data_IF_725009006117
#
_entry.id   IF_725009006117
#
_cell.length_a   1.000
_cell.length_b   1.000
_cell.length_c   1.000
_cell.angle_alpha   90.00
_cell.angle_beta   90.00
_cell.angle_gamma   90.00
#
_symmetry.space_group_name_H-M   'P 1'
#
loop_
_entity.id
_entity.type
_entity.pdbx_description
1 polymer ?
#
# COMPACT_ATOMS: atom_id res chain seq x y z
N UNK A 1 18.74 -32.31 26.32
CA UNK A 1 18.03 -30.77 25.93
C UNK A 1 16.61 -30.48 25.98
N UNK A 2 16.13 -29.80 26.19
CA UNK A 2 14.67 -29.40 26.77
C UNK A 2 14.01 -29.16 25.64
N UNK A 3 13.29 -29.93 25.17
CA UNK A 3 12.00 -29.76 23.85
C UNK A 3 11.47 -28.28 23.70
N UNK A 4 11.78 -27.22 23.01
CA UNK A 4 10.95 -26.13 22.73
C UNK A 4 9.61 -26.36 22.36
N UNK A 5 8.78 -26.10 23.45
CA UNK A 5 7.10 -26.41 23.55
C UNK A 5 6.25 -25.33 22.34
N UNK A 6 6.34 -26.47 21.39
CA UNK A 6 5.71 -25.68 20.30
C UNK A 6 4.15 -25.31 20.26
N UNK A 7 3.78 -24.39 21.05
CA UNK A 7 2.36 -23.82 21.60
C UNK A 7 2.51 -22.27 21.82
N UNK A 8 3.25 -21.98 21.31
CA UNK A 8 3.32 -19.93 21.37
C UNK A 8 2.21 -19.50 20.09
N UNK A 9 1.40 -18.64 20.55
CA UNK A 9 0.05 -17.90 20.23
C UNK A 9 0.51 -17.17 19.53
N UNK A 10 0.61 -17.16 18.21
CA UNK A 10 1.11 -16.38 17.00
C UNK A 10 -0.39 -15.24 17.09
N UNK A 11 0.35 -14.21 17.32
CA UNK A 11 -0.43 -12.98 17.32
C UNK A 11 0.17 -12.03 16.48
N UNK A 12 -0.45 -11.67 15.12
CA UNK A 12 0.07 -10.47 14.53
C UNK A 12 -0.57 -9.66 13.95
N UNK A 13 0.19 -8.33 14.07
CA UNK A 13 -0.52 -6.91 13.62
C UNK A 13 0.07 -6.76 11.98
N UNK A 14 -1.12 -6.54 11.23
CA UNK A 14 -0.47 -6.04 9.90
C UNK A 14 -1.02 -3.91 10.17
N UNK A 15 0.68 -3.57 9.87
CA UNK A 15 0.31 -1.97 10.11
C UNK A 15 0.14 -1.42 8.90
N UNK A 16 -1.11 -1.25 8.32
CA UNK A 16 -1.32 0.01 7.14
C UNK A 16 -1.46 1.24 7.03
N UNK A 17 -0.51 1.87 5.94
CA UNK A 17 0.39 3.30 5.75
C UNK A 17 0.09 3.34 4.23
N UNK A 18 0.79 3.40 3.43
CA UNK A 18 0.14 3.67 2.01
C UNK A 18 -0.31 2.46 1.13
N UNK A 19 -0.23 1.46 1.81
CA UNK A 19 -0.58 0.00 1.32
C UNK A 19 -2.50 -0.20 1.89
N UNK A 20 -3.26 0.57 1.65
CA UNK A 20 -4.45 0.50 1.62
C UNK A 20 -5.35 -0.32 0.77
N UNK A 21 -5.33 -2.04 0.53
CA UNK A 21 -5.38 -2.63 -0.05
C UNK A 21 -5.37 -3.80 0.61
N UNK A 22 -6.11 -4.43 -0.23
CA UNK A 22 -5.91 -6.38 0.31
C UNK A 22 -5.85 -7.40 -0.42
N UNK A 23 -5.53 -6.84 -1.66
CA UNK A 23 -5.27 -7.72 -3.04
C UNK A 23 -3.62 -7.03 -2.71
N UNK A 24 -2.61 -7.84 -3.75
CA UNK A 24 -1.00 -7.68 -4.15
C UNK A 24 -0.17 -7.11 -2.32
N UNK A 25 -1.01 -7.36 -1.47
CA UNK A 25 -0.14 -7.16 -0.23
C UNK A 25 0.60 -8.17 0.60
N UNK A 26 2.19 -8.49 0.02
CA UNK A 26 2.65 -9.35 0.54
C UNK A 26 3.30 -9.84 1.80
N UNK A 27 2.69 -8.71 2.73
CA UNK A 27 2.85 -8.29 3.97
C UNK A 27 1.91 -8.62 4.78
N UNK A 28 0.79 -8.25 4.32
CA UNK A 28 -0.30 -8.42 5.15
C UNK A 28 -0.11 -10.37 4.62
N UNK A 29 -0.37 -11.10 2.94
CA UNK A 29 -0.81 -12.22 3.55
C UNK A 29 0.57 -13.10 4.18
N UNK A 30 2.01 -12.49 4.79
CA UNK A 30 2.68 -13.18 4.75
C UNK A 30 1.97 -13.24 6.26
N UNK A 31 1.77 -12.38 7.37
CA UNK A 31 1.19 -11.86 8.64
C UNK A 31 -0.34 -12.57 8.74
N UNK A 32 -0.88 -13.12 8.22
CA UNK A 32 -2.10 -14.31 8.15
C UNK A 32 -1.40 -15.53 8.22
N UNK A 33 -0.64 -16.00 7.41
CA UNK A 33 0.04 -17.28 7.34
C UNK A 33 0.19 -17.64 8.92
N UNK A 34 -0.29 -18.73 9.27
CA UNK A 34 0.16 -19.36 10.75
C UNK A 34 -0.35 -18.57 11.97
N UNK A 35 -1.36 -17.28 11.68
CA UNK A 35 -1.34 -16.46 12.85
C UNK A 35 -2.68 -17.01 13.21
N UNK A 36 -2.38 -17.14 14.55
CA UNK A 36 -3.54 -17.65 15.54
C UNK A 36 -4.80 -16.17 15.99
N UNK A 37 -3.83 -15.33 15.88
CA UNK A 37 -4.49 -13.98 16.28
C UNK A 37 -4.53 -12.57 15.60
N UNK A 38 -5.50 -11.81 14.17
CA UNK A 38 -4.63 -11.37 13.75
C UNK A 38 -5.73 -9.49 14.49
N UNK A 39 -4.46 -8.69 14.11
CA UNK A 39 -4.88 -7.14 14.26
C UNK A 39 -4.78 -6.40 13.33
N UNK A 40 -5.16 -5.79 12.37
CA UNK A 40 -4.97 -4.66 11.61
C UNK A 40 -5.38 -2.97 11.91
N UNK A 41 -4.37 -2.88 11.60
CA UNK A 41 -4.41 -0.82 12.25
C UNK A 41 -3.66 0.03 11.48
N UNK A 42 -4.41 1.15 11.42
CA UNK A 42 -3.61 2.23 11.00
C UNK A 42 -3.23 3.34 11.98
N UNK A 43 -2.08 4.26 11.57
CA UNK A 43 -1.88 4.45 12.73
C UNK A 43 -1.90 6.06 12.27
N UNK A 44 -2.61 7.19 12.75
CA UNK A 44 -2.62 8.51 12.44
C UNK A 44 -1.27 8.84 13.24
N UNK A 45 -0.16 9.11 13.68
CA UNK A 45 0.93 9.59 13.55
C UNK A 45 1.54 11.25 12.83
N UNK A 46 0.69 11.74 12.25
CA UNK A 46 0.44 13.35 11.76
C UNK A 46 1.37 13.27 10.21
N UNK A 47 1.47 12.10 10.20
CA UNK A 47 2.96 12.05 9.15
C UNK A 47 1.93 11.24 7.60
N UNK A 48 1.44 10.06 8.18
CA UNK A 48 1.70 8.42 7.24
C UNK A 48 -0.05 9.06 6.90
N UNK A 49 -0.47 8.32 5.54
CA UNK A 49 -1.39 8.47 4.52
C UNK A 49 -0.87 10.03 3.80
N UNK A 50 0.21 10.72 3.65
CA UNK A 50 0.63 12.05 3.57
C UNK A 50 0.03 13.37 4.23
N UNK A 51 -0.56 12.49 5.33
CA UNK A 51 -1.20 14.18 5.97
C UNK A 51 -0.51 15.35 6.57
N UNK A 52 1.03 15.25 6.83
CA UNK A 52 2.03 16.46 6.47
C UNK A 52 1.56 17.13 5.35
N UNK A 53 0.87 18.29 5.49
CA UNK A 53 0.44 19.19 4.46
C UNK A 53 -0.18 18.72 3.50
N UNK A 54 -1.24 18.50 3.97
CA UNK A 54 -2.10 17.68 2.54
C UNK A 54 -3.48 18.78 2.75
N UNK A 55 -3.71 19.02 1.51
CA UNK A 55 -5.02 19.52 1.10
C UNK A 55 -6.50 18.51 1.62
N UNK A 56 -7.21 19.27 1.97
CA UNK A 56 -8.62 18.64 2.29
C UNK A 56 -8.79 17.78 1.52
N UNK A 57 -8.77 17.80 0.14
CA UNK A 57 -9.14 16.88 -0.90
C UNK A 57 -8.17 15.39 -0.89
N UNK A 58 -6.86 15.48 -0.21
CA UNK A 58 -6.42 14.27 -0.30
C UNK A 58 -6.73 13.69 1.15
N UNK A 59 -6.96 13.95 1.72
CA UNK A 59 -7.81 13.80 3.25
C UNK A 59 -8.90 13.34 3.13
N UNK A 60 -9.67 13.26 2.09
CA UNK A 60 -10.85 12.73 1.79
C UNK A 60 -11.07 11.77 1.19
N UNK A 61 -10.01 11.83 0.12
CA UNK A 61 -9.46 10.13 -0.40
C UNK A 61 -9.25 8.98 0.29
N UNK A 62 -8.22 9.23 1.75
CA UNK A 62 -7.74 8.88 2.30
C UNK A 62 -8.68 8.37 3.48
N UNK A 63 -9.73 9.77 3.93
CA UNK A 63 -10.43 8.86 4.68
C UNK A 63 -11.62 7.79 3.56
N UNK A 64 -11.92 8.29 2.82
CA UNK A 64 -12.94 7.21 1.89
C UNK A 64 -12.11 5.49 1.40
N UNK A 65 -10.82 5.83 1.49
CA UNK A 65 -9.56 4.90 1.40
C UNK A 65 -10.08 3.82 2.69
N UNK A 66 -9.59 4.43 3.64
CA UNK A 66 -10.07 3.51 5.29
C UNK A 66 -11.20 3.11 5.45
N UNK A 67 -12.66 3.71 4.65
CA UNK A 67 -13.59 3.16 4.73
C UNK A 67 -14.08 1.71 4.12
N UNK A 68 -13.47 2.46 2.91
CA UNK A 68 -13.41 1.15 2.31
C UNK A 68 -12.70 -0.54 2.67
N UNK A 69 -11.61 0.08 3.15
CA UNK A 69 -10.93 -0.86 3.94
C UNK A 69 -10.88 -1.38 4.84
N UNK A 70 -12.14 -0.60 6.08
CA UNK A 70 -12.33 -1.11 7.16
C UNK A 70 -13.41 -2.26 6.59
N UNK A 71 -14.93 -1.44 5.86
CA UNK A 71 -15.63 -2.33 5.20
C UNK A 71 -15.52 -3.62 4.58
N UNK A 72 -13.89 -3.89 3.85
CA UNK A 72 -13.99 -5.44 3.45
C UNK A 72 -13.29 -5.92 4.45
N UNK A 73 -12.47 -5.68 5.38
CA UNK A 73 -12.15 -5.87 6.79
C UNK A 73 -13.24 -6.87 7.79
N UNK A 74 -14.40 -5.74 7.71
CA UNK A 74 -15.22 -6.32 8.42
C UNK A 74 -16.30 -7.33 7.80
N UNK A 75 -16.38 -7.48 6.40
CA UNK A 75 -16.83 -8.65 5.63
C UNK A 75 -16.36 -10.01 5.78
N UNK A 76 -14.87 -9.83 6.14
CA UNK A 76 -14.41 -11.29 6.86
C UNK A 76 -14.50 -11.25 8.11
N UNK A 77 -15.46 -10.49 9.67
CA UNK A 77 -15.38 -10.49 10.51
C UNK A 77 -14.56 -9.68 11.32
N UNK A 78 -13.19 -9.18 10.73
CA UNK A 78 -12.08 -8.36 11.49
C UNK A 78 -13.05 -6.61 11.94
N UNK A 79 -11.82 -5.96 12.01
CA UNK A 79 -12.05 -4.80 11.95
C UNK A 79 -11.03 -4.08 11.85
N UNK A 80 -10.69 -2.83 11.31
CA UNK A 80 -10.02 -1.87 11.35
C UNK A 80 -9.69 -0.97 12.16
N UNK A 81 -8.32 -0.93 12.89
CA UNK A 81 -8.47 0.03 14.13
C UNK A 81 -7.36 1.06 14.02
N UNK A 82 -8.30 2.13 13.81
CA UNK A 82 -7.45 3.43 13.81
C UNK A 82 -6.80 3.95 15.07
N UNK A 83 -5.61 4.13 14.79
CA UNK A 83 -5.05 4.69 16.09
C UNK A 83 -3.89 6.16 15.94
N UNK A 84 -4.37 7.13 17.10
CA UNK A 84 -3.27 8.20 16.80
C UNK A 84 -2.14 8.41 18.19
N UNK A 85 -1.39 8.43 17.50
CA UNK A 85 0.12 8.45 18.38
C UNK A 85 1.39 8.04 17.46
N UNK A 86 2.43 7.86 18.20
CA UNK A 86 3.82 7.61 17.95
C UNK A 86 3.77 5.82 17.71
N UNK A 87 4.34 5.39 16.50
CA UNK A 87 3.98 4.36 16.13
C UNK A 87 4.56 3.14 17.06
N UNK A 88 6.00 3.60 17.69
CA UNK A 88 7.02 3.01 18.66
C UNK A 88 5.87 2.78 20.08
N UNK A 89 4.95 3.79 20.58
CA UNK A 89 4.89 4.09 21.82
C UNK A 89 3.37 2.78 21.44
N UNK A 90 2.92 2.77 20.25
CA UNK A 90 1.33 2.28 20.02
C UNK A 90 2.10 0.37 19.79
N UNK A 91 3.20 -0.18 19.35
CA UNK A 91 3.41 -1.45 19.57
C UNK A 91 4.15 -1.67 20.62
N UNK A 92 4.73 -0.68 21.78
CA UNK A 92 5.04 -1.08 23.21
C UNK A 92 3.91 -1.88 23.80
N UNK A 93 2.67 -0.99 23.71
CA UNK A 93 1.43 -1.29 24.51
C UNK A 93 0.70 -2.19 23.52
N UNK A 94 0.66 -2.55 22.45
CA UNK A 94 -0.24 -3.94 21.69
C UNK A 94 0.98 -5.30 22.26
N UNK A 95 2.06 -5.19 22.48
CA UNK A 95 3.03 -5.86 22.94
C UNK A 95 2.65 -6.22 24.36
N UNK A 96 2.41 -5.30 25.36
CA UNK A 96 2.22 -5.61 26.80
C UNK A 96 0.93 -6.50 26.98
N UNK A 97 -0.27 -5.74 26.06
CA UNK A 97 -1.03 -5.94 26.92
C UNK A 97 -2.20 -6.90 25.68
N UNK A 98 -1.69 -7.06 24.56
CA UNK A 98 -2.27 -7.98 23.92
C UNK A 98 -1.58 -9.36 23.52
N UNK A 99 0.06 -8.88 23.90
CA UNK A 99 1.31 -10.51 23.11
C UNK A 99 1.41 -10.48 22.00
N UNK A 100 1.27 -9.45 21.11
CA UNK A 100 1.91 -9.66 19.66
C UNK A 100 3.25 -9.91 19.59
N UNK A 101 3.37 -10.63 18.57
CA UNK A 101 4.41 -11.54 18.41
C UNK A 101 5.31 -11.23 17.09
N UNK A 102 4.46 -10.76 15.90
CA UNK A 102 4.62 -10.46 14.74
C UNK A 102 4.04 -8.88 14.29
N UNK A 103 5.32 -8.21 13.99
CA UNK A 103 4.67 -7.22 13.40
C UNK A 103 4.80 -7.24 11.68
N UNK A 104 3.73 -6.74 10.66
CA UNK A 104 4.19 -7.13 8.85
C UNK A 104 3.26 -5.23 8.76
N UNK A 105 4.10 -4.57 7.83
CA UNK A 105 3.75 -3.20 7.04
C UNK A 105 4.55 -4.11 5.57
N UNK A 106 4.36 -2.97 4.00
CA UNK A 106 4.85 -2.96 3.28
C UNK A 106 6.22 -1.79 3.19
N UNK A 107 6.78 -2.24 2.80
CA UNK A 107 8.60 -1.34 2.68
C UNK A 107 7.91 -0.18 2.01
N UNK A 108 8.75 1.13 3.01
CA UNK A 108 8.74 2.56 2.02
C UNK A 108 10.18 2.62 1.79
N UNK A 109 10.80 3.39 1.02
CA UNK A 109 12.33 3.27 0.81
C UNK A 109 12.38 5.10 0.64
N UNK A 110 11.28 5.99 1.09
CA UNK A 110 11.94 7.49 0.76
C UNK A 110 11.93 7.30 2.25
N UNK A 111 13.12 8.65 2.52
CA UNK A 111 13.78 8.98 3.71
C UNK A 111 13.33 9.51 4.60
N UNK A 112 12.05 9.79 4.15
CA UNK A 112 10.94 10.94 5.06
C UNK A 112 10.20 9.86 5.89
N UNK A 113 10.43 8.35 5.63
CA UNK A 113 9.79 7.27 6.49
C UNK A 113 10.54 6.47 7.08
N UNK A 114 12.06 6.26 6.99
CA UNK A 114 12.95 5.80 7.44
C UNK A 114 13.32 6.21 8.97
N UNK A 115 12.93 6.73 9.69
CA UNK A 115 13.65 7.41 10.89
C UNK A 115 12.16 6.48 11.60
N UNK A 116 10.98 6.35 11.34
CA UNK A 116 9.57 5.99 11.75
C UNK A 116 10.30 4.25 11.70
N UNK A 117 10.21 3.70 10.77
CA UNK A 117 10.60 2.44 10.01
C UNK A 117 11.73 1.65 11.41
N UNK A 118 12.59 2.78 11.12
CA UNK A 118 13.85 2.47 12.33
C UNK A 118 13.68 1.90 14.06
N UNK A 119 12.47 3.61 14.02
CA UNK A 119 12.19 2.99 15.33
C UNK A 119 11.61 2.22 15.67
N UNK A 120 10.14 1.58 14.55
CA UNK A 120 9.89 0.38 14.52
C UNK A 120 10.78 -0.94 14.75
N UNK A 121 11.82 -1.16 13.82
CA UNK A 121 12.41 -1.79 13.94
C UNK A 121 13.38 -2.24 14.92
N UNK A 122 13.70 -1.13 16.03
CA UNK A 122 13.94 -1.19 16.81
C UNK A 122 13.19 -1.71 18.45
N UNK A 123 12.45 -1.12 18.46
CA UNK A 123 11.11 -1.54 19.27
C UNK A 123 11.18 -2.97 18.85
N UNK A 124 10.72 -3.64 17.75
CA UNK A 124 10.37 -5.04 17.81
C UNK A 124 11.73 -6.08 17.93
N UNK A 125 12.99 -5.42 17.65
CA UNK A 125 13.89 -6.13 18.71
C UNK A 125 14.26 -6.16 20.11
N UNK A 126 13.98 -5.15 20.58
CA UNK A 126 14.07 -4.83 21.93
C UNK A 126 12.86 -5.93 22.34
N UNK A 127 11.86 -6.06 21.86
CA UNK A 127 10.99 -6.78 22.59
C UNK A 127 10.63 -8.52 21.52
N UNK A 128 11.86 -8.52 21.14
CA UNK A 128 11.42 -9.97 20.29
C UNK A 128 10.39 -10.57 19.51
N UNK A 129 9.80 -9.30 18.98
CA UNK A 129 9.23 -9.47 17.68
C UNK A 129 9.36 -9.74 16.38
N UNK A 130 8.64 -10.41 15.95
CA UNK A 130 9.70 -10.35 14.42
C UNK A 130 8.87 -9.53 13.25
N UNK A 131 9.54 -9.03 12.72
CA UNK A 131 8.97 -8.13 11.50
C UNK A 131 8.90 -8.54 10.27
N UNK A 132 7.69 -8.73 9.59
CA UNK A 132 7.22 -9.06 8.15
C UNK A 132 7.53 -7.63 7.05
N UNK A 133 8.67 -7.75 6.34
CA UNK A 133 8.60 -6.33 5.74
C UNK A 133 8.04 -7.26 4.24
N UNK A 134 7.25 -6.43 3.41
CA UNK A 134 7.20 -6.97 1.91
C UNK A 134 7.33 -5.61 0.72
N UNK A 135 8.11 -5.34 0.09
CA UNK A 135 7.50 -4.58 -0.85
C UNK A 135 6.76 -4.76 -2.41
N UNK A 136 6.16 -3.92 -2.24
CA UNK A 136 4.79 -4.16 -3.39
C UNK A 136 4.18 -2.64 -3.90
N UNK A 137 4.62 -1.69 -3.57
CA UNK A 137 4.61 0.03 -3.83
C UNK A 137 5.65 0.04 -4.95
N UNK A 138 6.45 -0.64 -5.50
CA UNK A 138 7.29 -0.83 -6.61
C UNK A 138 6.94 -1.83 -7.45
N UNK A 139 7.56 -1.63 -8.95
CA UNK A 139 8.04 -2.92 -9.67
C UNK A 139 8.91 -3.91 -9.56
N UNK A 140 9.89 -2.93 -9.47
CA UNK A 140 11.18 -3.58 -8.80
C UNK A 140 11.37 -2.82 -7.53
N UNK A 141 12.03 -3.58 -6.63
CA UNK A 141 13.05 -3.19 -4.86
C UNK A 141 13.62 -2.19 -5.76
N UNK A 142 13.55 -1.10 -5.02
CA UNK A 142 14.15 0.41 -5.27
C UNK A 142 16.03 0.07 -4.95
N UNK A 143 16.26 -0.75 -3.56
CA UNK A 143 17.26 -1.25 -3.23
C UNK A 143 18.25 -1.73 -3.91
N UNK A 144 17.31 -2.96 -4.98
CA UNK A 144 17.92 -3.70 -5.86
C UNK A 144 18.50 -3.36 -7.16
N UNK A 145 17.74 -2.40 -7.44
CA UNK A 145 18.01 -1.32 -8.50
C UNK A 145 19.09 -0.44 -8.05
N UNK A 146 19.33 -0.06 -7.16
CA UNK A 146 20.83 0.86 -6.93
C UNK A 146 22.06 -0.09 -6.76
N UNK A 147 21.72 -1.59 -6.14
CA UNK A 147 22.74 -2.22 -6.15
C UNK A 147 23.12 -2.69 -7.82
N UNK A 148 22.28 -3.33 -8.29
CA UNK A 148 22.53 -2.99 -9.61
C UNK A 148 23.34 -2.61 -10.83
N UNK A 149 23.14 -0.49 -10.19
CA UNK A 149 23.54 0.16 -10.56
C UNK A 149 24.67 0.91 -9.68
N UNK A 150 25.30 0.27 -8.86
CA UNK A 150 27.06 0.53 -8.12
C UNK A 150 26.21 1.47 -6.77
N UNK A 151 25.48 0.94 -6.45
CA UNK A 151 24.49 1.62 -5.22
C UNK A 151 24.58 3.84 -5.31
N UNK A 152 23.79 3.53 -7.04
CA UNK A 152 23.44 4.80 -7.19
C UNK A 152 22.20 4.57 -7.56
N UNK A 153 21.03 5.62 -7.61
CA UNK A 153 20.26 5.57 -8.29
C UNK A 153 20.39 5.87 -10.17
N UNK A 154 20.28 4.98 -11.08
CA UNK A 154 20.12 5.83 -12.44
C UNK A 154 19.35 6.86 -12.60
N UNK A 155 20.06 7.66 -13.46
CA UNK A 155 19.77 9.13 -13.25
C UNK A 155 19.20 9.74 -14.96
N UNK A 156 19.01 8.51 -15.77
CA UNK A 156 18.03 9.03 -17.05
C UNK A 156 17.60 7.47 -17.13
N UNK A 157 16.67 7.61 -18.01
CA UNK A 157 15.25 6.79 -18.33
C UNK A 157 15.83 5.70 -18.90
N UNK A 158 16.71 5.74 -20.03
CA UNK A 158 17.46 4.54 -20.46
C UNK A 158 18.72 3.81 -19.58
N UNK A 159 18.90 4.46 -18.62
CA UNK A 159 19.95 3.83 -18.01
C UNK A 159 19.11 2.93 -17.29
N UNK A 160 17.73 3.33 -16.28
CA UNK A 160 17.10 2.76 -15.57
C UNK A 160 16.58 1.36 -16.34
N UNK A 161 16.05 1.79 -17.85
CA UNK A 161 15.81 0.57 -18.61
C UNK A 161 16.91 -0.83 -18.46
N UNK A 162 18.18 -0.29 -18.63
CA UNK A 162 19.43 -1.07 -18.89
C UNK A 162 19.50 -1.59 -17.57
N UNK A 163 18.91 -0.92 -16.50
CA UNK A 163 19.45 -1.65 -15.20
C UNK A 163 18.66 -2.67 -14.79
N UNK A 164 17.13 -2.60 -15.06
CA UNK A 164 15.85 -3.26 -14.48
C UNK A 164 16.15 -4.29 -15.81
N UNK A 165 16.06 -4.59 -17.13
CA UNK A 165 16.33 -5.41 -17.69
C UNK A 165 17.64 -6.60 -17.23
N UNK A 166 18.20 -6.25 -16.44
CA UNK A 166 19.87 -7.10 -15.59
C UNK A 166 18.88 -7.55 -14.67
N UNK A 167 17.98 -7.00 -14.31
CA UNK A 167 16.94 -7.66 -12.62
C UNK A 167 16.04 -8.80 -13.28
N UNK A 168 15.88 -8.20 -14.69
CA UNK A 168 14.39 -9.16 -15.11
C UNK A 168 13.05 -8.49 -14.82
N UNK A 169 12.06 -9.03 -15.17
CA UNK A 169 10.71 -8.63 -15.18
C UNK A 169 10.44 -8.38 -13.63
N UNK A 170 8.86 -7.57 -13.10
CA UNK A 170 8.78 -7.43 -11.96
C UNK A 170 8.11 -8.47 -11.15
N UNK A 171 7.89 -8.51 -10.11
CA UNK A 171 7.54 -9.82 -9.48
C UNK A 171 6.17 -9.80 -9.52
N UNK A 172 5.55 -10.97 -10.03
CA UNK A 172 4.18 -10.80 -9.83
C UNK A 172 3.29 -10.89 -8.92
N UNK A 173 1.91 -9.47 -8.77
CA UNK A 173 1.01 -10.08 -7.69
C UNK A 173 0.76 -11.23 -7.06
N UNK A 174 0.68 -11.26 -5.72
CA UNK A 174 0.36 -12.35 -4.83
C UNK A 174 -1.50 -12.20 -4.61
N UNK A 175 -1.89 -13.25 -4.82
CA UNK A 175 -3.26 -13.74 -4.57
C UNK A 175 -3.37 -12.79 -3.27
N UNK A 176 -4.56 -12.55 -3.31
CA UNK A 176 -5.69 -12.13 -2.00
C UNK A 176 -5.40 -13.06 -1.42
N UNK A 177 -5.89 -12.72 0.46
CA UNK A 177 -5.19 -13.14 1.52
C UNK A 177 -6.67 -14.31 1.55
N UNK A 178 -6.54 -15.52 1.96
CA UNK A 178 -7.49 -16.22 2.10
C UNK A 178 -7.42 -15.96 3.78
N UNK A 179 -9.23 -15.39 4.40
CA UNK A 179 -9.44 -15.39 5.76
C UNK A 179 -9.92 -16.56 6.35
N UNK A 180 -10.07 -17.93 5.50
CA UNK A 180 -10.32 -19.15 6.77
C UNK A 180 -10.41 -19.29 7.76
N UNK A 181 -10.72 -19.66 8.71
CA UNK A 181 -10.33 -19.86 10.03
C UNK A 181 -9.69 -18.69 11.28
N UNK A 182 -9.26 -17.62 10.53
CA UNK A 182 -8.58 -16.47 11.13
C UNK A 182 -9.52 -15.96 12.39
N UNK A 183 -8.71 -15.80 13.44
CA UNK A 183 -9.44 -14.94 14.65
C UNK A 183 -9.02 -13.67 14.88
N UNK A 184 -9.63 -12.59 14.65
CA UNK A 184 -9.70 -11.35 15.27
C UNK A 184 -9.34 -11.18 16.48
N UNK A 185 -8.25 -10.51 16.95
CA UNK A 185 -8.00 -10.32 18.31
C UNK A 185 -8.73 -8.66 19.17
N UNK A 186 -9.50 -8.65 19.92
CA UNK A 186 -10.09 -7.50 20.45
C UNK A 186 -9.27 -6.44 21.13
N UNK A 187 -9.29 -5.28 21.13
CA UNK A 187 -8.22 -4.28 21.89
C UNK A 187 -10.01 -4.12 22.86
N UNK A 188 -8.85 -4.08 24.37
CA UNK A 188 -9.82 -3.81 25.27
C UNK A 188 -10.10 -2.35 25.51
N UNK A 189 -11.03 -1.47 25.91
CA UNK A 189 -11.86 -0.38 26.32
C UNK A 189 -10.56 0.79 26.42
N UNK A 190 -9.37 0.11 27.78
CA UNK A 190 -8.80 0.91 28.34
C UNK A 190 -7.28 0.62 27.46
N UNK A 191 -7.06 -0.25 26.75
CA UNK A 191 -6.23 -0.01 25.55
C UNK A 191 -6.70 0.63 24.57
N UNK A 192 -7.47 0.33 24.03
CA UNK A 192 -8.57 1.66 23.25
C UNK A 192 -8.32 3.22 23.52
N UNK A 193 -8.15 3.47 24.81
CA UNK A 193 -8.44 4.70 25.51
C UNK A 193 -6.77 5.29 25.44
N UNK A 194 -6.02 4.21 25.69
CA UNK A 194 -4.35 4.66 25.62
C UNK A 194 -4.04 4.99 24.63
N UNK A 195 -4.74 3.87 23.41
CA UNK A 195 -3.98 4.17 21.86
C UNK A 195 -4.44 5.09 21.46
N UNK A 196 -5.89 6.11 21.75
CA UNK A 196 -6.31 6.92 21.37
C UNK A 196 -7.38 6.37 20.28
N UNK A 197 -7.82 5.49 20.18
CA UNK A 197 -8.34 4.90 18.88
C UNK A 197 -9.52 5.50 19.00
N UNK A 198 -9.75 5.40 17.36
CA UNK A 198 -10.67 6.16 16.86
C UNK A 198 -12.32 4.84 16.71
N UNK A 199 -13.58 5.55 17.50
CA UNK A 199 -14.45 4.87 17.26
C UNK A 199 -15.14 4.14 16.05
N UNK A 200 -15.03 4.91 14.76
CA UNK A 200 -15.53 5.08 13.42
C UNK A 200 -14.20 5.62 12.78
N UNK A 201 -13.95 5.29 11.50
CA UNK A 201 -13.38 6.00 10.29
C UNK A 201 -13.28 7.45 10.50
N UNK A 202 -11.98 8.56 10.56
CA UNK A 202 -12.11 9.97 10.91
C UNK A 202 -11.98 10.35 9.77
N UNK A 203 -13.47 11.37 10.02
CA UNK A 203 -13.56 12.59 8.95
C UNK A 203 -12.45 13.34 8.36
N UNK A 204 -11.77 13.79 7.30
CA UNK A 204 -10.82 15.27 7.25
C UNK A 204 -10.85 16.18 8.23
N UNK A 205 -11.49 16.42 8.58
CA UNK A 205 -11.68 17.12 9.91
C UNK A 205 -10.74 16.64 11.12
N UNK A 206 -11.46 15.84 11.50
CA UNK A 206 -11.24 15.11 12.70
C UNK A 206 -9.73 14.86 12.58
N UNK A 207 -8.94 14.70 11.13
CA UNK A 207 -7.58 14.62 11.01
C UNK A 207 -6.71 16.21 10.75
N UNK A 208 -7.65 17.28 10.82
CA UNK A 208 -7.34 18.54 11.06
C UNK A 208 -6.84 19.12 9.98
N UNK A 209 -8.09 18.35 8.60
CA UNK A 209 -8.03 18.79 7.36
C UNK A 209 -9.39 20.04 6.91
N UNK A 210 -9.29 21.08 6.69
CA UNK A 210 -10.86 21.87 6.38
C UNK A 210 -10.83 21.96 4.88
N UNK A 211 -11.84 22.27 4.02
CA UNK A 211 -12.24 22.56 2.90
C UNK A 211 -11.62 23.82 2.63
N UNK A 212 -10.87 24.30 1.65
CA UNK A 212 -10.63 25.36 1.22
C UNK A 212 -11.09 25.64 -0.43
N UNK A 213 -12.86 26.37 -0.33
CA UNK A 213 -13.31 26.45 -1.66
C UNK A 213 -14.04 25.71 -2.13
N UNK A 214 -14.53 25.28 -3.23
CA UNK A 214 -15.75 24.42 -3.79
C UNK A 214 -15.31 23.16 -3.72
N UNK A 215 -16.19 22.04 -3.04
CA UNK A 215 -16.12 20.80 -3.08
C UNK A 215 -15.73 20.25 -4.48
N UNK A 216 -15.12 20.40 -5.32
CA UNK A 216 -15.33 19.99 -6.81
C UNK A 216 -14.37 18.54 -7.07
N UNK A 217 -13.99 18.17 -6.58
CA UNK A 217 -13.44 16.27 -6.52
C UNK A 217 -14.24 14.97 -6.89
N UNK A 218 -13.84 14.81 -8.07
CA UNK A 218 -14.06 13.66 -9.09
C UNK A 218 -13.45 12.25 -7.94
N UNK A 219 -12.11 12.46 -7.72
CA UNK A 219 -11.69 11.08 -7.33
C UNK A 219 -12.15 10.52 -5.98
N UNK A 220 -12.59 9.60 -6.03
CA UNK A 220 -13.43 8.61 -4.86
C UNK A 220 -12.14 7.73 -4.52
N UNK A 221 -11.38 7.72 -3.23
CA UNK A 221 -10.63 6.66 -2.38
C UNK A 221 -11.22 5.17 -2.45
N UNK A 222 -10.55 4.59 -2.37
CA UNK A 222 -11.07 2.98 -1.91
C UNK A 222 -10.45 2.16 -3.10
N UNK A 223 -9.92 0.72 -2.39
CA UNK A 223 -9.34 -0.53 -3.38
C UNK A 223 -10.67 -0.79 -4.34
N UNK A 224 -11.92 -0.93 -3.79
CA UNK A 224 -13.14 -1.27 -4.69
C UNK A 224 -13.09 -0.01 -5.88
N UNK A 225 -13.16 0.91 -5.50
CA UNK A 225 -13.45 1.94 -6.71
C UNK A 225 -12.27 2.17 -7.72
N UNK A 226 -10.53 1.62 -7.08
CA UNK A 226 -9.93 1.58 -8.06
C UNK A 226 -9.61 0.59 -8.83
N UNK A 227 -10.06 -0.46 -7.97
CA UNK A 227 -9.91 -2.14 -9.31
C UNK A 227 -11.02 -1.60 -10.13
N UNK A 228 -12.53 -0.77 -10.03
CA UNK A 228 -13.14 -0.87 -11.23
C UNK A 228 -12.88 0.46 -11.99
N UNK A 229 -11.92 1.50 -11.35
CA UNK A 229 -11.51 2.18 -12.34
C UNK A 229 -10.93 1.73 -13.36
N UNK A 230 -10.12 0.80 -12.63
CA UNK A 230 -8.98 -0.05 -13.17
C UNK A 230 -9.58 -1.25 -14.76
N UNK A 231 -10.80 -1.71 -14.23
CA UNK A 231 -11.03 -2.52 -15.20
C UNK A 231 -11.73 -1.63 -16.61
N UNK A 232 -12.70 -0.39 -16.03
CA UNK A 232 -12.45 0.52 -17.14
C UNK A 232 -11.58 0.95 -18.03
N UNK A 233 -10.36 1.37 -17.92
CA UNK A 233 -9.36 1.49 -18.33
C UNK A 233 -8.89 0.34 -19.09
N UNK A 234 -8.60 -0.43 -18.57
CA UNK A 234 -8.36 -1.91 -19.22
C UNK A 234 -8.82 -2.28 -21.01
N UNK A 235 -10.31 -2.10 -20.21
CA UNK A 235 -11.64 -2.04 -21.75
C UNK A 235 -11.23 -1.19 -22.71
N UNK A 236 -10.90 0.12 -22.10
CA UNK A 236 -10.26 1.07 -23.47
C UNK A 236 -8.89 1.02 -23.56
N UNK A 237 -7.72 0.47 -23.11
CA UNK A 237 -6.56 -0.13 -23.65
C UNK A 237 -6.82 -1.17 -24.86
N UNK A 238 -7.30 -1.93 -24.38
CA UNK A 238 -7.78 -3.03 -25.23
C UNK A 238 -8.61 -2.69 -26.62
N UNK A 239 -9.83 -1.61 -26.58
CA UNK A 239 -10.54 -1.59 -27.49
C UNK A 239 -9.12 -0.59 -28.82
N UNK A 240 -8.55 0.38 -27.83
CA UNK A 240 -7.23 1.19 -28.40
C UNK A 240 -6.48 0.22 -28.95
N UNK A 241 -5.88 -0.56 -28.39
CA UNK A 241 -4.71 -1.09 -29.11
C UNK A 241 -5.10 -2.49 -30.23
N UNK A 242 -6.56 -2.72 -30.18
CA UNK A 242 -7.57 -3.14 -31.14
C UNK A 242 -7.68 -2.70 -32.48
N UNK A 243 -8.27 -1.43 -32.19
CA UNK A 243 -8.16 -0.29 -33.54
C UNK A 243 -7.63 0.78 -33.71
N UNK A 244 -6.69 1.05 -33.02
CA UNK A 244 -6.08 2.74 -32.65
C UNK A 244 -4.67 2.21 -32.57
N UNK A 245 -3.67 2.79 -33.37
CA UNK A 245 -2.19 2.85 -32.62
C UNK A 245 -1.85 4.36 -31.43
N UNK A 246 -3.07 5.01 -31.09
CA UNK A 246 -2.49 6.25 -31.06
C UNK A 246 -4.26 6.02 -29.07
N UNK A 247 -3.80 6.54 -28.27
CA UNK A 247 -4.54 6.80 -27.43
C UNK A 247 -5.67 7.69 -27.20
N UNK A 248 -7.11 7.33 -27.50
CA UNK A 248 -8.38 8.31 -27.94
C UNK A 248 -7.98 9.71 -27.48
N UNK A 249 -7.34 9.65 -25.99
CA UNK A 249 -7.25 10.98 -25.44
C UNK A 249 -5.89 11.49 -25.35
N UNK A 250 -4.92 11.00 -26.21
CA UNK A 250 -4.04 12.09 -26.54
C UNK A 250 -4.71 12.90 -28.08
N UNK A 251 -5.51 12.10 -28.66
CA UNK A 251 -6.07 12.85 -30.02
C UNK A 251 -7.40 13.99 -29.58
N UNK A 252 -7.97 13.40 -28.74
CA UNK A 252 -9.32 14.22 -28.50
C UNK A 252 -9.65 13.89 -26.86
N UNK A 253 -8.71 14.94 -26.00
CA UNK A 253 -9.11 15.02 -24.62
C UNK A 253 -10.38 15.83 -23.83
N UNK A 254 -11.36 14.66 -23.80
CA UNK A 254 -12.39 15.02 -23.34
C UNK A 254 -12.47 15.45 -21.67
N UNK A 255 -12.44 17.09 -21.90
CA UNK A 255 -12.59 17.43 -20.90
C UNK A 255 -13.31 17.80 -19.92
N UNK A 256 -14.35 17.10 -20.42
CA UNK A 256 -15.78 16.82 -19.30
C UNK A 256 -15.76 15.68 -18.34
N UNK A 257 -15.34 14.80 -19.03
CA UNK A 257 -15.28 13.32 -18.41
C UNK A 257 -14.74 13.25 -17.24
N UNK A 258 -14.44 12.55 -16.23
CA UNK A 258 -14.14 11.69 -15.07
C UNK A 258 -12.73 11.39 -15.74
N UNK A 259 -11.61 11.90 -15.19
CA UNK A 259 -10.52 11.37 -15.42
C UNK A 259 -10.25 9.93 -15.04
N UNK A 260 -9.73 9.24 -15.96
CA UNK A 260 -9.22 7.52 -16.00
C UNK A 260 -7.74 7.68 -14.97
N UNK A 261 -7.64 8.84 -14.38
CA UNK A 261 -6.03 8.33 -14.03
C UNK A 261 -6.25 7.35 -12.61
N UNK A 262 -5.57 6.80 -12.60
CA UNK A 262 -4.85 5.40 -11.42
C UNK A 262 -4.14 6.10 -10.25
N UNK A 263 -3.38 7.63 -10.82
CA UNK A 263 -2.55 7.64 -10.01
C UNK A 263 -2.66 7.94 -8.31
N UNK A 264 -3.71 8.94 -7.88
CA UNK A 264 -3.67 8.73 -6.85
C UNK A 264 -4.08 7.47 -5.68
N UNK A 265 -5.27 6.81 -6.38
CA UNK A 265 -4.93 5.00 -6.01
C UNK A 265 -3.96 4.59 -5.62
N UNK A 266 -2.90 4.78 -6.96
CA UNK A 266 -1.49 4.10 -6.49
C UNK A 266 -0.69 4.80 -5.72
N UNK A 267 -0.60 6.20 -5.47
CA UNK A 267 -0.54 7.06 -4.62
C UNK A 267 -0.69 6.61 -3.42
N UNK A 268 -1.71 6.38 -2.59
CA UNK A 268 -2.39 6.39 -1.70
C UNK A 268 -2.14 4.73 -1.58
N UNK A 269 -2.02 4.42 -2.54
CA UNK A 269 -1.87 2.77 -2.21
C UNK A 269 -3.03 1.48 -2.08
N UNK A 270 -4.28 2.53 -2.96
CA UNK A 270 -5.35 1.44 -3.13
C UNK A 270 -5.66 0.67 -4.37
N UNK A 271 -4.58 0.65 -5.03
CA UNK A 271 -4.04 -0.16 -6.56
C UNK A 271 -2.53 -0.21 -5.88
N UNK A 272 -2.71 -1.62 -6.17
CA UNK A 272 -1.06 -1.76 -6.30
C UNK A 272 -0.22 -1.34 -7.90
N UNK A 273 0.60 -1.19 -7.85
CA UNK A 273 1.02 -0.94 -9.27
C UNK A 273 1.65 -2.15 -10.38
N UNK A 274 2.22 -3.24 -9.33
CA UNK A 274 2.54 -4.38 -9.75
C UNK A 274 1.20 -4.58 -11.04
N UNK A 275 0.17 -4.90 -10.33
CA UNK A 275 -1.33 -5.44 -10.73
C UNK A 275 -1.44 -4.56 -11.60
N UNK A 276 -1.52 -3.43 -11.50
CA UNK A 276 -1.98 -2.37 -12.90
C UNK A 276 -0.72 -2.69 -14.00
N UNK A 277 0.55 -2.91 -13.78
CA UNK A 277 1.61 -3.28 -15.05
C UNK A 277 1.13 -4.39 -15.52
N UNK A 278 1.04 -5.65 -14.90
CA UNK A 278 0.72 -7.20 -15.28
C UNK A 278 -0.69 -7.03 -16.28
N UNK A 279 -1.79 -6.13 -15.67
CA UNK A 279 -3.36 -6.90 -16.22
C UNK A 279 -2.71 -5.77 -17.65
N UNK A 280 -2.58 -4.63 -17.50
CA UNK A 280 -2.10 -4.51 -19.28
C UNK A 280 -1.32 -4.68 -19.75
N UNK A 281 -0.30 -5.82 -19.36
CA UNK A 281 0.65 -6.88 -20.32
C UNK A 281 -0.38 -7.86 -20.51
N UNK A 282 -0.75 -8.60 -19.87
CA UNK A 282 -2.06 -9.22 -19.95
C UNK A 282 -3.04 -9.47 -21.12
N UNK A 283 -3.52 -7.77 -21.00
CA UNK A 283 -4.34 -7.47 -22.31
C UNK A 283 -3.28 -7.18 -23.62
N UNK A 284 -2.34 -7.08 -23.72
CA UNK A 284 -1.11 -6.58 -25.00
C UNK A 284 -0.95 -8.43 -25.53
N UNK A 285 -0.28 -9.26 -24.45
CA UNK A 285 0.14 -10.86 -24.71
C UNK A 285 -1.71 -10.98 -25.64
N UNK A 286 -2.28 -10.91 -24.73
CA UNK A 286 -3.72 -11.52 -25.67
C UNK A 286 -4.00 -11.16 -27.65
N UNK A 287 -3.65 -9.85 -27.27
CA UNK A 287 -3.87 -8.99 -29.12
C UNK A 287 -2.47 -9.50 -29.69
N UNK A 288 -1.13 -9.53 -29.30
CA UNK A 288 0.05 -9.40 -29.78
C UNK A 288 1.03 -10.57 -29.57
N UNK A 289 0.41 -11.48 -28.45
CA UNK A 289 1.36 -12.49 -28.35
C UNK A 289 2.84 -12.69 -27.74
N UNK A 290 3.38 -11.19 -27.38
CA UNK A 290 4.46 -10.83 -26.32
C UNK A 290 4.11 -9.90 -25.49
N UNK A 291 5.02 -9.59 -24.72
CA UNK A 291 5.15 -8.57 -23.74
C UNK A 291 5.28 -7.03 -24.10
N UNK A 292 4.45 -6.13 -23.52
CA UNK A 292 4.28 -4.66 -23.92
C UNK A 292 5.60 -4.14 -23.28
N UNK A 293 6.28 -3.38 -24.25
CA UNK A 293 7.38 -2.69 -23.70
C UNK A 293 6.31 -1.60 -22.49
N UNK A 294 7.31 -1.60 -21.05
CA UNK A 294 6.04 -0.74 -20.15
C UNK A 294 5.72 0.43 -20.29
N UNK A 295 4.58 0.81 -19.87
CA UNK A 295 4.16 2.13 -19.79
C UNK A 295 5.00 3.05 -19.47
N UNK A 296 5.37 4.16 -20.41
CA UNK A 296 6.62 4.95 -19.95
C UNK A 296 6.21 5.58 -18.47
N UNK A 297 4.63 5.86 -18.14
CA UNK A 297 4.63 7.08 -16.76
C UNK A 297 5.05 5.62 -15.34
N UNK A 298 4.75 4.79 -15.81
CA UNK A 298 4.83 3.40 -14.74
C UNK A 298 6.46 3.59 -14.56
N UNK A 299 7.40 3.33 -15.92
CA UNK A 299 9.08 3.46 -15.76
C UNK A 299 9.15 4.66 -15.03
N UNK A 300 8.83 5.92 -15.92
CA UNK A 300 9.29 7.65 -14.92
C UNK A 300 9.36 7.41 -13.08
N UNK A 301 7.91 6.83 -12.79
CA UNK A 301 7.56 6.43 -11.27
C UNK A 301 8.47 5.94 -10.58
N UNK A 302 9.71 4.64 -11.34
CA UNK A 302 10.27 3.93 -10.51
C UNK A 302 11.45 4.87 -10.31
N UNK A 303 12.17 5.49 -11.49
CA UNK A 303 12.86 6.34 -11.50
C UNK A 303 12.98 6.85 -10.64
N UNK A 304 12.27 7.72 -10.20
CA UNK A 304 11.75 8.95 -9.64
C UNK A 304 11.97 8.53 -7.92
N UNK A 305 11.08 7.22 -7.93
CA UNK A 305 11.42 6.82 -6.58
C UNK A 305 12.82 6.15 -6.21
N UNK A 306 13.45 5.88 -6.88
CA UNK A 306 15.00 5.26 -6.91
C UNK A 306 16.17 6.53 -6.33
N UNK A 307 15.66 7.62 -7.06
CA UNK A 307 16.00 8.86 -7.23
C UNK A 307 15.88 9.62 -5.90
N UNK A 308 14.93 9.05 -5.07
CA UNK A 308 14.40 9.92 -3.59
C UNK A 308 14.83 9.23 -2.83
N UNK A 309 15.67 7.85 -2.55
CA UNK A 309 16.17 7.21 -1.68
C UNK A 309 17.61 8.45 -0.73
N UNK A 310 17.68 8.97 -1.64
CA UNK A 310 19.47 9.52 -1.00
C UNK A 310 19.02 11.29 -1.40
N UNK A 311 18.11 11.20 -0.88
CA UNK A 311 17.42 12.99 -1.12
C UNK A 311 16.64 12.90 0.08
#
# INVERSE_FOLDING_TARGET
MPSKDSNEKVVSVHWFRQDLRLHDNPALLASIKNCDKFIAIFINDGFTGGLHGTGYNQAKFLTQALHDLNDQIRAVGGYLHILKGQPSDIFRALHAEVGITHISFEQECEAIWQDRDDAVRKVAAELNIELLEGVSNTLWNPFDVLAANGDTPPVTYDMFLQVTSCLGEPDHPVPNPEWDDLLFAEITENLATRLKLYNEVPTPELLGCYPQGREDMQNIGGETHALNLLKRRLSMEEETLSEFFIHPEMINPDLLRQSMSLTAAITIGCLSVRKFYWDIQDVYFKLYGGISPPTTELILRELFICSSIHN
#
